data_IF_709662608226
#
_entry.id   IF_709662608226
#
_cell.length_a   1.000
_cell.length_b   1.000
_cell.length_c   1.000
_cell.angle_alpha   90.00
_cell.angle_beta   90.00
_cell.angle_gamma   90.00
#
_symmetry.space_group_name_H-M   'P 1'
#
loop_
_entity.id
_entity.type
_entity.pdbx_description
1 polymer ?
#
# COMPACT_ATOMS: atom_id res chain seq x y z
N UNK A 1 -4.52 -14.06 3.03
CA UNK A 1 -5.48 -12.96 2.68
C UNK A 1 -4.24 -11.97 2.42
N UNK A 2 -3.70 -11.44 4.02
CA UNK A 2 -2.65 -10.52 4.29
C UNK A 2 -1.24 -10.82 3.01
N UNK A 3 -0.78 -11.65 3.08
CA UNK A 3 0.30 -12.15 1.91
C UNK A 3 0.23 -11.82 0.35
N UNK A 4 -1.23 -11.68 0.36
CA UNK A 4 -1.64 -11.90 -1.28
C UNK A 4 -1.93 -10.28 -1.49
N UNK A 5 -2.58 -9.43 -0.51
CA UNK A 5 -2.36 -7.88 -0.27
C UNK A 5 -1.07 -7.64 -0.41
N UNK A 6 -0.09 -7.58 0.07
CA UNK A 6 1.23 -7.45 0.42
C UNK A 6 2.39 -7.20 -0.79
N UNK A 7 1.88 -8.43 -1.54
CA UNK A 7 2.35 -9.13 -3.10
C UNK A 7 1.94 -7.77 -3.78
N UNK A 8 0.19 -7.61 -3.43
CA UNK A 8 -0.21 -6.95 -4.92
C UNK A 8 -0.02 -5.29 -4.77
N UNK A 9 0.55 -4.90 -3.72
CA UNK A 9 1.23 -3.86 -3.34
C UNK A 9 2.58 -3.77 -4.05
N UNK A 10 3.51 -4.39 -3.53
CA UNK A 10 5.03 -4.63 -3.99
C UNK A 10 4.32 -4.48 -5.61
N UNK A 11 3.68 -5.78 -6.64
CA UNK A 11 3.54 -5.32 -7.82
C UNK A 11 3.09 -4.18 -8.27
N UNK A 12 2.07 -3.85 -7.56
CA UNK A 12 1.78 -2.26 -8.23
C UNK A 12 2.31 -1.29 -8.40
N UNK A 13 3.64 -1.23 -6.87
CA UNK A 13 4.62 -0.40 -7.07
C UNK A 13 5.70 0.06 -8.07
N UNK A 14 6.50 -1.62 -8.18
CA UNK A 14 7.30 -2.58 -9.27
C UNK A 14 6.77 -1.80 -10.84
N UNK A 15 4.77 -1.59 -10.93
CA UNK A 15 4.87 -1.49 -12.09
C UNK A 15 4.85 -0.06 -12.20
N UNK A 16 4.19 0.79 -11.57
CA UNK A 16 3.80 1.92 -11.60
C UNK A 16 4.90 2.77 -11.29
N UNK A 17 5.48 2.43 -10.07
CA UNK A 17 6.48 3.74 -9.68
C UNK A 17 5.72 3.89 -8.40
N UNK A 18 6.62 5.07 -7.90
CA UNK A 18 6.11 5.99 -6.38
C UNK A 18 4.38 6.55 -6.71
N UNK A 19 4.13 6.15 -5.98
CA UNK A 19 2.34 6.02 -6.10
C UNK A 19 2.03 6.36 -4.49
N UNK A 20 0.89 7.31 -4.49
CA UNK A 20 -0.41 8.27 -3.52
C UNK A 20 -0.60 6.64 -3.02
N UNK A 21 -0.85 7.12 -1.53
CA UNK A 21 -0.85 6.06 -1.03
C UNK A 21 -2.64 5.72 -1.14
N UNK A 22 -3.63 6.86 -1.02
CA UNK A 22 -4.92 6.98 -0.91
C UNK A 22 -5.37 6.10 -2.26
N UNK A 23 -4.80 6.27 -3.35
CA UNK A 23 -5.27 5.88 -4.73
C UNK A 23 -5.28 3.90 -4.25
N UNK A 24 -3.79 4.25 -4.11
CA UNK A 24 -3.31 2.60 -4.04
C UNK A 24 -4.35 2.02 -2.70
N UNK A 25 -4.67 2.35 -1.54
CA UNK A 25 -5.67 2.02 -1.01
C UNK A 25 -6.89 1.61 -1.68
N UNK A 26 -7.84 2.64 -2.14
CA UNK A 26 -8.62 2.16 -2.59
C UNK A 26 -8.80 1.58 -3.51
N UNK A 27 -7.90 1.34 -4.51
CA UNK A 27 -7.82 0.67 -5.60
C UNK A 27 -8.04 -0.80 -4.84
N UNK A 28 -7.04 -1.08 -4.16
CA UNK A 28 -6.75 -2.44 -3.68
C UNK A 28 -7.85 -3.00 -2.85
N UNK A 29 -8.43 -1.91 -2.14
CA UNK A 29 -9.48 -2.32 -1.26
C UNK A 29 -10.82 -2.83 -1.98
N UNK A 30 -10.74 -2.03 -3.02
CA UNK A 30 -12.23 -3.04 -3.95
C UNK A 30 -11.98 -3.82 -4.75
N UNK A 31 -10.40 -4.24 -4.81
CA UNK A 31 -9.59 -5.62 -6.00
C UNK A 31 -9.93 -6.78 -4.67
N UNK A 32 -9.82 -6.23 -3.38
CA UNK A 32 -9.82 -7.29 -2.68
C UNK A 32 -11.17 -7.49 -1.81
N UNK A 33 -12.17 -6.53 -2.16
CA UNK A 33 -13.28 -6.77 -1.55
C UNK A 33 -13.46 -6.52 0.27
N UNK A 34 -12.05 -5.56 0.54
CA UNK A 34 -11.77 -5.38 2.23
C UNK A 34 -12.04 -4.05 2.49
N UNK A 35 -12.04 -3.63 3.72
CA UNK A 35 -12.11 -2.48 4.03
C UNK A 35 -10.16 -1.51 3.53
N UNK A 36 -10.46 -0.20 3.83
CA UNK A 36 -9.43 0.46 3.55
C UNK A 36 -8.53 0.41 4.25
N UNK A 37 -8.85 0.11 6.20
CA UNK A 37 -8.13 0.17 7.01
C UNK A 37 -6.99 -1.25 6.83
N UNK A 38 -7.70 -2.19 6.41
CA UNK A 38 -6.59 -3.55 6.35
C UNK A 38 -5.74 -3.51 5.38
N UNK A 39 -6.04 -2.61 3.98
CA UNK A 39 -4.89 -2.47 2.92
C UNK A 39 -4.12 -1.54 3.82
N UNK A 40 -4.39 -0.27 4.47
CA UNK A 40 -3.37 0.78 5.37
C UNK A 40 -2.58 0.22 6.02
N UNK A 41 -3.19 -1.10 7.20
CA UNK A 41 -2.63 -1.64 7.84
C UNK A 41 -1.59 -2.52 7.53
N UNK A 42 -1.82 -3.33 6.35
CA UNK A 42 -0.38 -4.11 5.22
C UNK A 42 0.31 -2.71 5.22
N UNK A 43 -0.24 -1.84 4.26
CA UNK A 43 1.02 -0.39 3.81
C UNK A 43 2.11 -0.30 5.24
N UNK A 44 1.60 0.12 6.17
CA UNK A 44 1.98 0.58 7.81
C UNK A 44 2.85 -0.83 8.14
N UNK A 45 2.85 -1.69 8.12
CA UNK A 45 3.82 -3.33 8.48
C UNK A 45 4.83 -3.62 7.44
N UNK A 46 4.60 -3.24 6.15
CA UNK A 46 5.48 -3.39 5.09
C UNK A 46 6.53 -2.17 4.91
N UNK A 47 6.21 -0.91 5.44
CA UNK A 47 7.09 -0.05 5.60
C UNK A 47 7.77 -0.20 7.47
N UNK A 48 7.24 -0.38 8.18
CA UNK A 48 7.77 -0.38 9.87
C UNK A 48 8.20 -1.48 9.69
N UNK A 49 8.08 -2.32 9.44
CA UNK A 49 8.45 -3.75 10.01
C UNK A 49 8.74 -4.40 9.60
N UNK A 50 8.47 -4.86 8.01
CA UNK A 50 9.03 -5.82 6.81
C UNK A 50 10.06 -4.90 6.41
N UNK A 51 10.25 -3.52 6.14
CA UNK A 51 11.32 -2.91 5.48
C UNK A 51 11.16 -2.87 3.93
N UNK A 52 10.25 -3.79 3.26
CA UNK A 52 9.95 -4.06 2.28
C UNK A 52 9.04 -2.62 1.15
N UNK A 53 9.15 -1.70 1.79
CA UNK A 53 8.56 -0.29 1.01
C UNK A 53 8.84 0.81 2.01
N UNK A 54 9.10 2.01 1.32
CA UNK A 54 9.18 3.07 1.74
C UNK A 54 8.42 3.88 1.81
N UNK A 55 7.90 5.22 2.50
CA UNK A 55 6.78 6.14 2.62
C UNK A 55 7.58 7.14 2.59
N UNK A 56 7.01 8.63 1.42
CA UNK A 56 6.97 10.05 1.84
C UNK A 56 6.22 10.21 2.65
N UNK A 57 5.99 10.64 4.07
CA UNK A 57 4.79 11.33 4.62
C UNK A 57 4.28 12.82 4.46
N UNK A 58 4.13 13.22 3.29
CA UNK A 58 3.53 14.40 2.91
C UNK A 58 2.10 14.31 3.54
N UNK A 59 1.78 14.91 4.56
CA UNK A 59 0.14 15.11 4.95
C UNK A 59 -0.49 15.88 4.08
N UNK A 60 -1.67 15.97 3.41
CA UNK A 60 -2.56 15.25 3.55
C UNK A 60 -2.43 13.94 2.46
N UNK A 61 -1.21 14.15 1.41
CA UNK A 61 -0.97 13.03 0.47
C UNK A 61 0.61 11.91 0.40
N UNK A 62 0.70 11.14 1.14
CA UNK A 62 1.61 9.95 1.35
C UNK A 62 1.64 9.29 -0.10
N UNK A 63 2.79 9.30 -0.74
CA UNK A 63 3.41 8.54 -1.61
C UNK A 63 4.25 7.32 -1.33
N UNK A 64 3.93 6.59 -1.87
CA UNK A 64 4.78 4.57 -1.56
C UNK A 64 5.46 4.36 -2.86
N UNK A 65 6.59 3.89 -2.69
CA UNK A 65 7.63 3.50 -3.78
C UNK A 65 8.36 2.14 -2.85
#
# INVERSE_FOLDING_TARGET
MNRRIRRAIQNYIALNGPTDSRVLIALLANQFSTPKQRISGNISYMVCKAGALSIIRNKPNSIVY
#
